data_IF_195446447899
#
_entry.id   IF_195446447899
#
_cell.length_a   1.000
_cell.length_b   1.000
_cell.length_c   1.000
_cell.angle_alpha   90.00
_cell.angle_beta   90.00
_cell.angle_gamma   90.00
#
_symmetry.space_group_name_H-M   'P 1'
#
loop_
_entity.id
_entity.type
_entity.pdbx_description
1 polymer ?
#
# COMPACT_ATOMS: atom_id res chain seq x y z
N UNK A 1 -14.80 -31.40 1.39
CA UNK A 1 -15.07 -30.53 2.53
C UNK A 1 -13.40 -30.07 3.17
N UNK A 2 -12.88 -31.00 3.85
CA UNK A 2 -11.84 -30.44 4.54
C UNK A 2 -10.50 -29.64 3.61
N UNK A 3 -10.35 -30.61 2.55
CA UNK A 3 -9.44 -30.06 1.44
C UNK A 3 -9.99 -28.34 1.00
N UNK A 4 -11.19 -27.94 0.92
CA UNK A 4 -11.93 -26.79 0.64
C UNK A 4 -11.86 -25.57 1.37
N UNK A 5 -12.01 -25.98 3.20
CA UNK A 5 -11.70 -25.28 4.33
C UNK A 5 -10.10 -24.93 4.00
N UNK A 6 -9.03 -25.85 3.86
CA UNK A 6 -7.86 -25.75 3.76
C UNK A 6 -7.75 -24.55 2.47
N UNK A 7 -8.04 -24.49 1.65
CA UNK A 7 -7.81 -24.00 0.60
C UNK A 7 -8.77 -22.37 0.39
N UNK A 8 -9.43 -22.72 0.98
CA UNK A 8 -9.93 -21.34 1.89
C UNK A 8 -9.33 -20.18 2.78
N UNK A 9 -8.45 -21.18 3.79
CA UNK A 9 -7.76 -21.28 4.54
C UNK A 9 -6.83 -20.04 4.23
N UNK A 10 -6.14 -20.88 2.88
CA UNK A 10 -4.84 -20.35 2.51
C UNK A 10 -5.25 -19.37 1.77
N UNK A 11 -6.54 -19.02 1.21
CA UNK A 11 -6.35 -17.88 0.30
C UNK A 11 -6.38 -16.88 1.10
N UNK A 12 -7.50 -16.80 2.46
CA UNK A 12 -7.77 -15.56 3.36
C UNK A 12 -6.35 -15.49 3.77
N UNK A 13 -5.21 -16.33 4.28
CA UNK A 13 -3.82 -15.98 4.81
C UNK A 13 -2.96 -15.12 3.71
N UNK A 14 -3.12 -15.61 2.63
CA UNK A 14 -2.25 -14.94 1.21
C UNK A 14 -2.89 -13.43 1.16
N UNK A 15 -4.03 -13.02 1.31
CA UNK A 15 -4.57 -11.72 1.12
C UNK A 15 -4.37 -11.29 2.51
N UNK A 16 -4.00 -11.15 3.21
CA UNK A 16 -4.06 -11.06 4.86
C UNK A 16 -2.20 -11.00 4.51
N UNK A 17 -1.62 -11.87 3.88
CA UNK A 17 0.32 -11.13 3.49
C UNK A 17 0.10 -10.22 2.58
N UNK A 18 -0.53 -9.83 1.96
CA UNK A 18 -0.50 -8.60 0.79
C UNK A 18 -1.23 -7.69 1.55
N UNK A 19 -2.39 -7.37 2.20
CA UNK A 19 -2.68 -6.72 2.78
C UNK A 19 -1.55 -6.11 4.21
N UNK A 20 -0.82 -6.96 4.56
CA UNK A 20 -0.04 -6.87 5.87
C UNK A 20 1.49 -6.13 4.74
N UNK A 21 1.38 -6.26 3.50
CA UNK A 21 2.77 -5.88 2.93
C UNK A 21 2.41 -4.34 2.36
N UNK A 22 1.18 -4.60 2.03
CA UNK A 22 0.82 -3.04 1.43
C UNK A 22 1.67 -1.78 2.42
N UNK A 23 0.53 -2.11 3.88
CA UNK A 23 0.38 -1.31 4.94
C UNK A 23 1.69 -0.84 5.75
N UNK A 24 2.54 -1.98 5.90
CA UNK A 24 3.75 -2.20 5.94
C UNK A 24 4.89 -1.17 4.64
N UNK A 25 4.84 -1.42 3.70
CA UNK A 25 5.31 -0.56 2.59
C UNK A 25 4.83 0.87 2.52
N UNK A 26 3.42 1.19 2.60
CA UNK A 26 2.92 2.65 2.56
C UNK A 26 3.42 3.38 4.03
N UNK A 27 3.05 2.65 5.09
CA UNK A 27 3.48 3.15 6.71
C UNK A 27 4.97 3.18 6.48
N UNK A 28 6.00 2.80 6.09
CA UNK A 28 6.90 3.13 6.49
C UNK A 28 8.09 3.49 5.85
N UNK A 29 8.69 4.36 6.79
CA UNK A 29 9.50 6.00 6.19
C UNK A 29 10.77 5.88 5.61
N UNK A 30 11.10 6.17 4.64
CA UNK A 30 12.30 6.15 4.08
C UNK A 30 13.59 6.00 4.79
N UNK A 31 13.62 7.40 5.31
CA UNK A 31 14.71 7.72 6.11
C UNK A 31 14.99 6.90 7.77
N UNK A 32 13.93 6.17 8.09
CA UNK A 32 14.17 5.26 8.76
C UNK A 32 14.97 3.98 7.81
N UNK A 33 14.20 3.48 7.24
CA UNK A 33 14.99 2.84 6.67
C UNK A 33 16.56 2.80 5.97
N UNK A 34 16.81 3.96 5.78
CA UNK A 34 18.23 4.19 5.58
C UNK A 34 19.25 4.43 6.79
N UNK A 35 18.11 4.73 7.68
CA UNK A 35 19.38 4.58 8.61
C UNK A 35 19.57 3.30 9.50
N UNK A 36 18.62 2.64 9.10
CA UNK A 36 18.83 1.07 9.56
C UNK A 36 19.95 0.62 8.75
N UNK A 37 19.76 0.80 7.53
CA UNK A 37 20.86 0.19 6.47
C UNK A 37 22.50 0.72 6.96
N UNK A 38 22.19 2.11 7.46
CA UNK A 38 23.30 2.51 7.48
C UNK A 38 24.39 2.11 8.76
N UNK A 39 22.74 1.64 10.12
CA UNK A 39 23.94 1.13 10.67
C UNK A 39 24.16 -0.66 11.22
N UNK A 40 23.61 -1.00 10.18
CA UNK A 40 24.12 -2.30 10.04
C UNK A 40 25.34 -2.30 9.25
N UNK A 41 25.56 -1.75 8.25
CA UNK A 41 27.04 -1.50 7.44
C UNK A 41 27.93 -0.97 8.16
N UNK A 42 27.83 -0.08 9.19
CA UNK A 42 28.49 0.11 10.49
C UNK A 42 29.44 -0.87 11.28
N UNK A 43 27.77 -1.74 11.82
CA UNK A 43 28.11 -2.81 12.34
C UNK A 43 29.01 -4.15 12.14
N UNK A 44 29.26 -3.81 10.84
CA UNK A 44 29.87 -5.14 9.94
C UNK A 44 28.70 -6.18 9.49
N UNK A 45 27.32 -5.91 9.59
CA UNK A 45 26.76 -7.17 9.58
C UNK A 45 26.48 -7.41 8.05
N UNK A 46 26.62 -8.40 7.40
CA UNK A 46 26.31 -8.88 6.14
C UNK A 46 25.03 -8.77 5.52
N UNK A 47 24.41 -8.85 6.25
CA UNK A 47 22.54 -9.08 5.92
C UNK A 47 21.39 -8.28 5.72
N UNK A 48 21.95 -7.20 4.81
CA UNK A 48 21.64 -5.87 4.55
C UNK A 48 20.78 -5.56 3.27
N UNK A 49 20.39 -6.93 2.44
CA UNK A 49 19.68 -7.55 1.24
C UNK A 49 18.08 -7.14 1.78
N UNK A 50 17.24 -7.11 3.21
CA UNK A 50 16.17 -7.23 3.09
C UNK A 50 15.62 -5.52 3.07
N UNK A 51 16.45 -4.91 4.20
CA UNK A 51 15.87 -3.46 3.79
C UNK A 51 16.93 -2.35 2.77
N UNK A 52 17.54 -3.27 2.20
CA UNK A 52 17.88 -2.72 0.51
C UNK A 52 16.55 -2.71 -0.54
N UNK A 53 15.58 -4.05 -0.65
CA UNK A 53 14.71 -4.54 -0.92
C UNK A 53 13.37 -3.78 -0.52
N UNK A 54 13.61 -3.60 0.83
CA UNK A 54 12.48 -2.27 1.44
C UNK A 54 12.42 -1.46 0.95
N UNK A 55 13.93 -0.31 0.71
CA UNK A 55 13.77 0.89 0.32
C UNK A 55 13.52 0.84 -1.05
N UNK A 56 14.06 -0.17 -1.95
CA UNK A 56 13.69 -0.43 -3.52
C UNK A 56 11.33 -0.63 -3.80
N UNK A 57 11.45 -0.98 -2.56
CA UNK A 57 9.69 -1.12 -2.74
C UNK A 57 9.12 0.16 -2.35
N UNK A 58 9.94 0.95 -2.14
CA UNK A 58 9.24 2.17 -1.14
C UNK A 58 9.95 3.41 -1.85
N UNK A 59 10.64 3.50 -2.91
CA UNK A 59 11.20 4.20 -3.95
C UNK A 59 10.51 4.18 -5.08
N UNK A 60 9.73 2.96 -5.85
CA UNK A 60 8.71 2.91 -6.34
C UNK A 60 7.37 1.88 -6.27
N UNK A 61 6.47 3.02 -4.76
CA UNK A 61 5.19 2.55 -4.80
C UNK A 61 4.41 1.54 -5.85
N UNK A 62 4.04 3.07 -6.94
CA UNK A 62 3.11 2.37 -7.62
C UNK A 62 2.90 0.78 -8.28
N UNK A 63 4.31 0.42 -8.95
CA UNK A 63 4.42 -0.53 -9.26
C UNK A 63 4.20 -1.63 -8.51
N UNK A 64 4.47 -1.43 -7.22
CA UNK A 64 4.83 -2.29 -5.84
C UNK A 64 2.85 -2.68 -5.77
N UNK A 65 2.18 -0.97 -4.96
CA UNK A 65 1.02 -1.23 -4.92
C UNK A 65 -0.47 -1.66 -6.06
N UNK A 66 0.78 -1.68 -7.05
CA UNK A 66 -0.47 -1.82 -8.30
C UNK A 66 -0.59 -3.74 -8.11
N UNK A 67 0.79 -4.11 -8.15
CA UNK A 67 0.88 -5.92 -8.02
C UNK A 67 0.58 -6.40 -6.59
N UNK A 68 0.38 -5.61 -5.53
CA UNK A 68 -0.22 -6.12 -4.22
C UNK A 68 -2.10 -6.05 -5.01
N UNK A 69 -2.25 -5.30 -5.41
CA UNK A 69 -4.10 -4.81 -5.56
C UNK A 69 -4.44 -5.97 -6.19
N UNK A 70 -3.65 -5.96 -7.18
CA UNK A 70 -4.40 -7.57 -7.99
C UNK A 70 -3.90 -8.73 -7.47
N UNK A 71 -3.16 -8.38 -6.39
CA UNK A 71 -3.05 -10.34 -5.62
C UNK A 71 -4.31 -9.96 -4.64
N UNK A 72 -5.06 -8.93 -4.37
CA UNK A 72 -5.79 -9.01 -3.01
C UNK A 72 -6.96 -9.53 -4.22
N UNK A 73 -7.24 -8.83 -5.03
CA UNK A 73 -8.08 -8.84 -6.05
C UNK A 73 -8.69 -10.57 -6.24
N UNK A 74 -7.43 -10.76 -6.89
CA UNK A 74 -7.80 -12.56 -7.27
C UNK A 74 -8.05 -13.35 -6.29
N UNK A 75 -7.48 -13.14 -5.17
CA UNK A 75 -7.27 -13.55 -4.08
C UNK A 75 -8.90 -13.78 -3.16
N UNK A 76 -9.30 -12.11 -3.32
CA UNK A 76 -10.68 -12.18 -3.41
C UNK A 76 -11.91 -12.76 -3.96
N UNK A 77 -11.33 -12.87 -5.31
CA UNK A 77 -12.20 -13.24 -6.37
C UNK A 77 -12.26 -15.13 -6.61
N UNK A 78 -11.37 -15.73 -6.15
CA UNK A 78 -11.16 -16.49 -6.21
C UNK A 78 -11.68 -17.32 -4.50
N UNK A 79 -11.19 -16.90 -3.40
CA UNK A 79 -12.13 -17.36 -2.37
C UNK A 79 -13.38 -16.89 -2.31
N UNK A 80 -14.41 -16.32 -3.03
CA UNK A 80 -15.51 -16.14 -3.13
C UNK A 80 -16.37 -16.89 -3.75
N UNK A 81 -15.94 -17.32 -5.44
CA UNK A 81 -16.25 -18.26 -5.97
C UNK A 81 -15.97 -19.25 -6.01
N UNK A 82 -14.94 -19.99 -5.13
CA UNK A 82 -14.14 -21.13 -4.97
C UNK A 82 -15.09 -21.69 -3.00
N UNK A 83 -15.52 -20.91 -2.65
CA UNK A 83 -16.46 -20.62 -0.48
C UNK A 83 -17.79 -20.61 -1.80
N UNK A 84 -18.63 -19.98 -1.91
CA UNK A 84 -20.17 -20.20 -2.87
C UNK A 84 -19.78 -21.46 -3.62
N UNK A 85 -19.26 -21.69 -4.52
CA UNK A 85 -19.25 -23.10 -5.33
C UNK A 85 -18.77 -24.09 -4.69
N UNK A 86 -18.09 -24.70 -3.45
CA UNK A 86 -17.78 -25.89 -2.89
C UNK A 86 -18.77 -25.91 -1.39
N UNK A 87 -18.80 -24.70 -0.27
CA UNK A 87 -19.41 -24.67 0.44
C UNK A 87 -21.08 -24.49 0.29
N UNK A 88 -21.73 -24.11 -0.33
CA UNK A 88 -23.25 -23.09 -0.61
C UNK A 88 -23.90 -24.85 -0.63
N UNK A 89 -23.47 -25.60 -1.71
CA UNK A 89 -24.49 -26.88 -1.59
C UNK A 89 -24.52 -28.05 -0.40
N UNK A 90 -23.39 -28.46 -0.10
CA UNK A 90 -23.35 -29.21 1.44
C UNK A 90 -24.39 -28.87 2.50
N UNK A 91 -24.12 -26.86 2.49
CA UNK A 91 -24.74 -26.34 3.54
C UNK A 91 -26.42 -26.17 3.35
N UNK A 92 -26.48 -26.02 1.97
CA UNK A 92 -27.84 -25.71 1.61
C UNK A 92 -28.71 -27.73 1.43
N UNK A 93 -28.29 -28.32 1.12
CA UNK A 93 -29.06 -29.74 1.94
C UNK A 93 -29.43 -29.60 3.17
N UNK A 94 -27.98 -29.09 4.19
CA UNK A 94 -28.59 -29.76 5.86
C UNK A 94 -30.23 -28.18 5.87
N UNK A 95 -29.76 -27.01 5.40
CA UNK A 95 -31.07 -26.41 5.46
C UNK A 95 -32.20 -26.58 5.04
N UNK A 96 -32.52 -27.66 3.84
CA UNK A 96 -33.28 -28.03 3.25
C UNK A 96 -33.82 -29.62 3.53
N UNK A 97 -33.69 -29.64 4.91
CA UNK A 97 -34.14 -30.70 6.31
C UNK A 97 -34.84 -29.67 6.84
N UNK A 98 -35.47 -28.96 6.64
CA UNK A 98 -36.07 -28.74 6.91
C UNK A 98 -37.21 -27.74 6.15
N UNK A 99 -38.51 -28.60 5.95
CA UNK A 99 -39.53 -28.47 4.97
C UNK A 99 -40.19 -27.18 4.84
N UNK A 100 -39.93 -26.13 5.57
CA UNK A 100 -40.38 -24.62 5.60
C UNK A 100 -39.41 -23.94 4.36
N UNK A 101 -37.72 -24.46 4.45
CA UNK A 101 -36.68 -23.72 3.95
C UNK A 101 -36.27 -24.39 2.74
N UNK A 102 -36.73 -25.47 2.11
CA UNK A 102 -36.58 -26.74 1.25
C UNK A 102 -36.40 -25.96 0.18
N UNK A 103 -37.24 -24.99 -0.39
CA UNK A 103 -37.24 -24.27 -1.68
C UNK A 103 -35.98 -23.11 -1.76
N UNK A 104 -35.77 -22.76 -0.55
CA UNK A 104 -34.78 -21.58 -0.49
C UNK A 104 -33.53 -21.79 -0.11
N UNK A 105 -33.24 -23.82 0.37
CA UNK A 105 -32.24 -23.95 1.29
C UNK A 105 -30.77 -23.43 0.32
N UNK A 106 -30.71 -23.83 -0.42
CA UNK A 106 -29.51 -23.35 -1.52
C UNK A 106 -29.46 -21.88 -1.97
N UNK A 107 -29.93 -21.07 -2.27
CA UNK A 107 -29.57 -19.66 -2.10
C UNK A 107 -29.46 -18.81 -0.89
N UNK A 108 -30.22 -19.85 0.60
CA UNK A 108 -29.75 -19.31 1.55
C UNK A 108 -28.24 -19.85 2.15
N UNK A 109 -28.52 -20.74 2.03
CA UNK A 109 -26.71 -21.18 2.32
C UNK A 109 -25.75 -20.38 1.48
N UNK A 110 -25.74 -20.14 0.07
CA UNK A 110 -25.16 -19.11 -0.48
C UNK A 110 -24.90 -17.88 0.06
N UNK A 111 -25.96 -17.68 0.42
CA UNK A 111 -25.57 -15.75 1.15
C UNK A 111 -25.26 -16.41 2.25
N UNK A 112 -25.46 -17.23 2.81
CA UNK A 112 -24.36 -17.64 4.51
C UNK A 112 -23.18 -17.47 3.84
N UNK A 113 -22.98 -18.25 3.35
CA UNK A 113 -21.62 -18.80 3.42
C UNK A 113 -21.04 -17.40 2.54
N UNK A 114 -21.09 -16.82 1.71
CA UNK A 114 -20.99 -15.24 1.44
C UNK A 114 -20.66 -14.76 2.45
N UNK A 115 -21.62 -14.58 3.45
CA UNK A 115 -21.65 -13.80 4.64
C UNK A 115 -20.42 -13.92 5.44
N UNK A 116 -20.06 -15.23 5.91
CA UNK A 116 -19.11 -15.58 6.91
C UNK A 116 -17.66 -15.70 6.50
N UNK A 117 -17.30 -15.96 5.05
CA UNK A 117 -16.20 -15.55 4.44
C UNK A 117 -15.74 -14.24 4.31
N UNK A 118 -16.89 -13.67 3.76
CA UNK A 118 -16.35 -12.00 3.84
C UNK A 118 -15.87 -11.82 4.51
N UNK A 119 -16.79 -12.08 6.55
CA UNK A 119 -16.33 -11.30 7.57
C UNK A 119 -14.67 -12.23 7.51
N UNK A 120 -14.75 -13.45 7.76
CA UNK A 120 -13.25 -13.97 7.86
C UNK A 120 -12.33 -13.34 6.79
N UNK A 121 -12.17 -12.71 5.94
CA UNK A 121 -11.30 -12.56 5.09
C UNK A 121 -11.17 -10.80 5.17
N UNK A 122 -12.37 -9.94 5.57
CA UNK A 122 -12.06 -8.76 6.06
C UNK A 122 -11.34 -9.15 7.43
N UNK A 123 -11.34 -9.77 8.40
CA UNK A 123 -10.58 -9.51 9.84
C UNK A 123 -9.40 -10.04 9.61
N UNK A 124 -9.65 -11.89 9.24
CA UNK A 124 -7.93 -11.92 9.24
C UNK A 124 -7.41 -11.67 7.66
N UNK A 125 -7.48 -11.61 6.97
CA UNK A 125 -7.02 -10.94 5.30
C UNK A 125 -7.31 -10.00 5.33
N UNK A 126 -7.75 -9.00 6.13
CA UNK A 126 -7.27 -7.14 5.71
C UNK A 126 -6.98 -6.75 7.20
N UNK A 127 -7.60 -6.66 7.86
CA UNK A 127 -8.14 -5.54 9.04
C UNK A 127 -6.63 -6.07 10.22
N UNK A 128 -6.77 -7.05 10.50
CA UNK A 128 -5.85 -7.30 11.66
C UNK A 128 -4.36 -7.59 10.81
N UNK A 129 -3.71 -8.08 9.73
CA UNK A 129 -2.31 -7.66 9.05
C UNK A 129 -2.71 -6.21 8.89
N UNK A 130 -3.04 -5.47 8.16
CA UNK A 130 -3.03 -3.42 8.38
C UNK A 130 -2.97 -3.24 9.79
N UNK A 131 -3.36 -3.86 10.87
CA UNK A 131 -3.03 -3.25 12.45
C UNK A 131 -1.57 -4.25 12.99
N UNK A 132 -1.59 -5.01 12.30
CA UNK A 132 0.03 -5.64 12.81
C UNK A 132 1.03 -4.77 11.52
N UNK A 133 0.81 -4.38 10.81
CA UNK A 133 1.60 -3.64 9.94
C UNK A 133 2.46 -2.26 10.37
N UNK A 134 1.15 -1.59 11.01
CA UNK A 134 1.25 -0.63 11.37
C UNK A 134 1.77 -0.69 12.98
N UNK A 135 1.79 -1.22 13.55
CA UNK A 135 2.70 -1.48 14.78
C UNK A 135 4.26 -1.33 14.93
N UNK A 136 5.12 -2.04 13.51
CA UNK A 136 6.28 -1.91 13.21
C UNK A 136 6.66 -2.18 11.76
N UNK A 137 6.22 -0.96 11.06
CA UNK A 137 6.16 -1.04 9.63
C UNK A 137 7.26 -1.36 9.09
N UNK A 138 8.78 -0.57 9.59
CA UNK A 138 9.97 -1.22 9.00
C UNK A 138 10.57 -2.34 9.16
N UNK A 139 10.54 -2.76 10.20
CA UNK A 139 10.59 -4.20 10.60
C UNK A 139 9.85 -5.10 9.75
N UNK A 140 8.69 -5.16 9.65
CA UNK A 140 7.81 -5.72 8.53
C UNK A 140 7.57 -5.51 7.38
N UNK A 141 8.44 -4.77 6.90
CA UNK A 141 8.70 -4.29 5.49
C UNK A 141 10.15 -4.94 4.75
N UNK A 142 11.07 -4.79 6.06
CA UNK A 142 12.22 -5.69 5.78
C UNK A 142 11.76 -6.89 5.67
N UNK A 143 11.55 -7.58 6.80
CA UNK A 143 10.30 -9.20 6.46
C UNK A 143 10.03 -9.08 5.14
N UNK A 144 9.40 -8.86 4.38
CA UNK A 144 8.27 -8.99 3.50
C UNK A 144 8.84 -8.70 2.25
N UNK A 145 9.85 -8.13 1.94
CA UNK A 145 10.31 -7.36 0.86
C UNK A 145 11.12 -8.06 -0.46
N UNK A 146 11.64 -9.16 0.52
CA UNK A 146 12.09 -10.30 -0.68
C UNK A 146 10.47 -10.68 -1.48
N UNK A 147 9.65 -11.74 -0.55
CA UNK A 147 8.70 -12.38 -1.80
C UNK A 147 8.10 -11.40 -2.17
N UNK A 148 7.89 -9.82 -1.83
CA UNK A 148 6.65 -9.11 -2.20
C UNK A 148 7.71 -8.35 -4.03
N UNK A 149 9.28 -8.58 -3.71
CA UNK A 149 9.91 -7.80 -4.71
C UNK A 149 9.89 -9.19 -6.25
N UNK A 150 9.47 -10.72 -5.81
CA UNK A 150 9.27 -11.73 -6.81
C UNK A 150 8.03 -11.65 -7.13
N UNK A 151 7.36 -11.55 -6.44
CA UNK A 151 5.79 -11.40 -6.71
C UNK A 151 5.57 -10.00 -7.91
N UNK A 152 6.13 -9.11 -7.63
CA UNK A 152 6.47 -7.37 -8.02
C UNK A 152 6.62 -7.94 -9.65
N UNK A 153 7.73 -8.68 -9.83
CA UNK A 153 8.20 -9.38 -10.54
C UNK A 153 8.01 -10.11 -11.58
N UNK A 154 7.02 -11.40 -11.29
CA UNK A 154 6.36 -12.18 -11.53
C UNK A 154 4.87 -11.41 -12.77
N UNK A 155 4.13 -10.22 -11.65
CA UNK A 155 3.20 -9.95 -12.29
C UNK A 155 3.55 -8.34 -13.07
N UNK A 156 4.86 -8.38 -13.03
CA UNK A 156 4.98 -6.75 -13.81
C UNK A 156 4.26 -6.87 -15.36
N UNK A 157 4.11 -7.80 -16.03
CA UNK A 157 3.32 -7.88 -17.38
C UNK A 157 1.81 -7.38 -17.11
N UNK A 158 1.25 -7.80 -16.12
CA UNK A 158 0.16 -7.35 -15.48
C UNK A 158 -0.13 -5.58 -15.41
N UNK A 159 1.01 -5.64 -14.42
CA UNK A 159 1.20 -4.07 -14.05
C UNK A 159 1.03 -3.19 -14.69
N UNK A 160 1.84 -3.23 -15.61
CA UNK A 160 2.22 -2.69 -17.21
C UNK A 160 1.23 -2.29 -18.06
N UNK A 161 0.51 -3.14 -18.04
CA UNK A 161 -1.27 -3.46 -18.91
C UNK A 161 -1.85 -2.47 -18.11
N UNK A 162 -1.89 -2.96 -17.03
CA UNK A 162 -2.93 -1.72 -15.68
C UNK A 162 -2.56 -0.33 -15.60
N UNK A 163 -1.20 0.02 -15.96
CA UNK A 163 -0.74 1.24 -15.39
C UNK A 163 -0.85 2.11 -17.03
N UNK A 164 -0.43 1.51 -17.78
CA UNK A 164 -1.43 1.84 -19.49
C UNK A 164 -2.71 2.44 -19.76
N UNK A 165 -3.51 1.66 -18.68
CA UNK A 165 -4.88 1.63 -19.13
C UNK A 165 -5.43 2.66 -17.96
N UNK A 166 -4.80 2.69 -16.83
CA UNK A 166 -4.99 4.14 -15.82
C UNK A 166 -4.63 5.03 -16.12
N UNK A 167 -3.19 5.17 -16.95
CA UNK A 167 -2.75 6.55 -17.73
C UNK A 167 -3.48 6.85 -19.04
N UNK A 168 -4.23 6.03 -19.70
CA UNK A 168 -5.08 6.15 -20.53
C UNK A 168 -6.15 7.10 -20.29
N UNK A 169 -6.51 6.14 -19.31
CA UNK A 169 -8.15 6.73 -18.76
C UNK A 169 -8.39 8.03 -18.04
N UNK A 170 -6.59 8.00 -17.00
CA UNK A 170 -6.67 9.83 -16.74
C UNK A 170 -6.19 11.08 -17.59
N UNK A 171 -5.34 10.31 -18.88
CA UNK A 171 -5.31 11.37 -20.11
C UNK A 171 -6.79 11.66 -20.59
N UNK A 172 -7.66 10.75 -20.66
CA UNK A 172 -9.10 11.38 -21.11
C UNK A 172 -9.57 11.95 -20.20
N UNK A 173 -9.77 11.91 -18.66
CA UNK A 173 -9.89 12.65 -17.52
C UNK A 173 -9.30 14.21 -17.82
N UNK A 174 -8.05 14.54 -18.65
CA UNK A 174 -7.48 15.63 -18.36
C UNK A 174 -6.24 15.26 -17.00
N UNK A 175 -6.00 14.56 -16.39
CA UNK A 175 -5.92 14.56 -14.70
C UNK A 175 -4.13 13.52 -15.57
N UNK A 176 -3.17 14.68 -16.49
CA UNK A 176 -2.06 13.88 -16.96
C UNK A 176 -0.77 14.01 -15.67
N UNK A 177 -0.44 13.42 -15.06
CA UNK A 177 1.11 13.05 -14.75
C UNK A 177 0.94 13.80 -12.92
N UNK A 178 1.26 13.26 -11.77
CA UNK A 178 2.06 13.92 -11.23
C UNK A 178 2.63 15.35 -11.25
N UNK A 179 2.40 16.47 -10.66
CA UNK A 179 2.88 17.67 -10.88
C UNK A 179 3.62 17.41 -9.68
N UNK A 180 5.24 17.29 -10.73
CA UNK A 180 6.16 17.79 -9.52
C UNK A 180 5.85 19.26 -9.25
N UNK A 181 5.54 19.17 -8.18
CA UNK A 181 5.23 20.56 -7.33
C UNK A 181 6.80 21.11 -7.27
N UNK A 182 6.53 21.97 -8.06
CA UNK A 182 7.64 22.77 -8.80
C UNK A 182 7.24 24.15 -7.61
N UNK A 183 8.17 23.37 -6.32
CA UNK A 183 8.62 24.42 -5.14
C UNK A 183 8.48 25.75 -5.82
N UNK A 184 7.39 26.92 -5.44
CA UNK A 184 8.01 27.85 -6.09
C UNK A 184 8.39 28.82 -5.03
N UNK A 185 8.53 30.01 -5.42
CA UNK A 185 9.18 31.01 -3.86
C UNK A 185 8.63 31.16 -3.13
N UNK A 186 7.36 31.33 -3.38
CA UNK A 186 5.94 31.66 -2.55
C UNK A 186 5.93 30.61 -1.34
N UNK A 187 5.70 29.29 -1.92
CA UNK A 187 5.68 28.07 -1.35
C UNK A 187 7.01 27.66 -0.43
N UNK A 188 8.40 28.02 -0.69
CA UNK A 188 9.10 28.66 0.34
C UNK A 188 9.23 29.37 1.39
N UNK A 189 8.61 30.76 1.00
CA UNK A 189 8.44 31.53 1.74
C UNK A 189 7.25 31.34 3.00
N UNK A 190 6.24 30.89 2.42
CA UNK A 190 5.23 29.95 3.29
C UNK A 190 5.94 28.87 4.39
N UNK A 191 6.64 27.58 4.20
CA UNK A 191 7.71 26.80 4.85
C UNK A 191 8.33 27.42 5.89
N UNK A 192 8.90 28.82 5.29
CA UNK A 192 10.32 29.02 6.62
C UNK A 192 9.61 29.91 7.25
N UNK A 193 8.03 30.47 6.98
CA UNK A 193 7.07 31.27 7.54
C UNK A 193 6.96 30.06 8.91
N UNK A 194 5.90 29.00 8.86
CA UNK A 194 5.89 28.29 9.54
C UNK A 194 6.89 27.32 10.39
N UNK A 195 7.91 27.60 9.55
CA UNK A 195 9.10 26.98 10.57
C UNK A 195 9.20 27.87 11.80
N UNK A 196 9.45 29.31 11.21
CA UNK A 196 9.47 30.16 12.18
C UNK A 196 8.73 30.13 13.80
N UNK A 197 6.90 29.83 12.80
CA UNK A 197 5.93 29.76 13.92
C UNK A 197 5.71 28.69 15.14
N UNK A 198 6.56 27.27 14.57
CA UNK A 198 6.97 26.40 14.93
C UNK A 198 8.29 26.02 16.15
N UNK A 199 9.07 27.28 15.58
CA UNK A 199 10.47 27.51 16.12
C UNK A 199 11.70 26.33 15.49
N UNK A 200 11.28 25.76 14.73
CA UNK A 200 12.38 25.34 13.76
C UNK A 200 13.21 26.03 13.46
N UNK A 201 12.78 27.24 12.86
CA UNK A 201 13.71 28.18 11.82
C UNK A 201 13.67 29.51 13.07
N UNK A 202 14.99 30.02 13.02
CA UNK A 202 14.99 31.36 13.85
C UNK A 202 14.77 32.57 12.58
N UNK A 203 14.11 33.62 13.58
CA UNK A 203 13.31 34.91 12.71
C UNK A 203 14.64 35.62 11.63
N UNK A 204 16.20 35.36 12.49
CA UNK A 204 16.88 35.91 11.86
C UNK A 204 17.33 34.99 10.26
N UNK A 205 16.93 33.83 10.21
CA UNK A 205 17.04 33.14 9.27
C UNK A 205 15.62 33.05 8.36
N UNK A 206 14.75 33.26 8.52
CA UNK A 206 13.45 33.77 7.84
C UNK A 206 14.29 35.13 7.38
N UNK A 207 14.73 35.74 7.54
CA UNK A 207 15.31 37.45 7.22
C UNK A 207 16.30 37.28 6.02
N UNK A 208 17.04 35.95 6.69
CA UNK A 208 18.00 35.71 5.24
C UNK A 208 17.45 35.23 4.24
N UNK A 209 16.60 34.31 4.23
CA UNK A 209 15.91 33.38 3.41
C UNK A 209 15.29 34.39 2.20
N UNK A 210 14.39 35.61 2.65
CA UNK A 210 13.67 36.37 2.36
C UNK A 210 14.66 37.54 1.28
N UNK A 211 15.78 37.86 1.75
CA UNK A 211 16.56 38.74 1.18
C UNK A 211 16.85 37.84 -0.11
N UNK A 212 17.83 36.74 0.48
CA UNK A 212 18.44 36.17 -0.88
C UNK A 212 17.28 35.64 -1.71
N UNK A 213 16.20 35.54 -1.70
CA UNK A 213 15.06 35.58 -2.94
C UNK A 213 14.76 36.94 -3.53
N UNK A 214 14.74 37.63 -3.17
CA UNK A 214 14.60 39.12 -3.58
C UNK A 214 15.66 39.86 -4.17
N UNK A 215 16.98 38.84 -3.61
CA UNK A 215 17.89 39.20 -4.85
C UNK A 215 17.81 39.01 -6.31
N UNK A 216 17.23 37.78 -6.70
CA UNK A 216 16.82 37.40 -8.17
C UNK A 216 16.11 38.36 -8.56
N UNK A 217 15.66 39.24 -8.08
CA UNK A 217 14.32 39.86 -8.69
C UNK A 217 15.06 41.69 -8.52
N UNK A 218 16.29 41.69 -8.25
CA UNK A 218 16.92 42.70 -8.23
C UNK A 218 17.68 43.04 -9.09
N UNK A 219 17.28 44.42 -9.78
CA UNK A 219 17.80 45.04 -10.98
C UNK A 219 19.32 45.61 -10.53
N UNK A 220 20.63 45.22 -11.56
CA UNK A 220 21.82 45.72 -11.25
C UNK A 220 21.90 47.45 -11.08
N UNK A 221 21.09 48.26 -11.81
CA UNK A 221 20.79 49.55 -11.72
C UNK A 221 20.19 49.85 -10.06
N UNK A 222 20.08 48.66 -9.40
CA UNK A 222 19.17 49.70 -7.69
C UNK A 222 20.42 49.19 -6.89
N UNK A 223 20.99 48.06 -7.30
CA UNK A 223 22.40 47.73 -6.42
C UNK A 223 23.92 48.73 -6.85
N UNK A 224 23.91 49.18 -7.97
CA UNK A 224 25.14 50.40 -8.04
C UNK A 224 24.99 51.74 -7.82
N UNK A 225 24.75 51.82 -6.96
CA UNK A 225 24.66 53.26 -6.56
C UNK A 225 26.57 53.99 -6.00
#
# INVERSE_FOLDING_TARGET
MAVDIVILAVLILLNGFFSLSEMAIVSSRRQRLLGLLTRQQEAGKSSTGGIELAISLNQDPSRFLSAVQIGITLVGVFAGAFGGATLAAPLGEVIGEWEMLAEYGEPIAFALVVVIITYFSLIIGELVPKRVALSNPERIAIKIARPMVAVTRALSPAVTLLSYSTESVLKAYGATGQDVVEVTEEEIKHLVEEGVATGAVESVERDIVNRVLGLGDTRVGEVMR
#
